data_IF_399565300159
#
_entry.id   IF_399565300159
#
_cell.length_a   1.000
_cell.length_b   1.000
_cell.length_c   1.000
_cell.angle_alpha   90.00
_cell.angle_beta   90.00
_cell.angle_gamma   90.00
#
_symmetry.space_group_name_H-M   'P 1'
#
loop_
_entity.id
_entity.type
_entity.pdbx_description
1 polymer ?
#
# COMPACT_ATOMS: atom_id res chain seq x y z
N UNK A 1 -2.84 0.10 11.43
CA UNK A 1 -3.40 1.23 11.41
C UNK A 1 -5.00 0.94 11.82
N UNK A 2 -5.46 -0.09 11.86
CA UNK A 2 -7.13 -0.43 11.84
C UNK A 2 -7.40 0.01 13.81
N UNK A 3 -6.24 0.00 14.63
CA UNK A 3 -6.58 0.14 16.09
C UNK A 3 -6.32 1.74 15.96
N UNK A 4 -5.35 2.19 15.06
CA UNK A 4 -5.41 3.69 14.99
C UNK A 4 -6.94 4.53 14.17
N UNK A 5 -7.21 3.95 13.45
CA UNK A 5 -8.45 4.30 13.43
C UNK A 5 -10.01 4.37 13.80
N UNK A 6 -9.79 2.64 14.47
CA UNK A 6 -10.81 2.64 15.26
C UNK A 6 -10.80 3.80 16.83
N UNK A 7 -10.05 4.46 17.00
CA UNK A 7 -9.37 5.19 18.26
C UNK A 7 -9.78 6.68 17.88
N UNK A 8 -9.37 7.13 16.23
CA UNK A 8 -9.73 8.19 15.51
C UNK A 8 -11.01 8.46 15.33
N UNK A 9 -11.73 7.31 15.01
CA UNK A 9 -13.65 7.30 14.89
C UNK A 9 -14.16 7.47 16.17
N UNK A 10 -13.41 6.86 17.10
CA UNK A 10 -14.07 7.39 18.53
C UNK A 10 -13.99 8.59 19.33
N UNK A 11 -12.53 9.69 18.63
CA UNK A 11 -12.40 10.98 18.51
C UNK A 11 -13.65 11.75 18.16
N UNK A 12 -14.00 11.58 17.04
CA UNK A 12 -14.95 11.99 16.22
C UNK A 12 -16.32 11.92 16.76
N UNK A 13 -16.81 10.73 17.46
CA UNK A 13 -17.97 10.46 18.26
C UNK A 13 -18.30 10.90 19.70
N UNK A 14 -17.01 11.32 20.33
CA UNK A 14 -16.98 10.98 21.86
C UNK A 14 -16.13 12.53 22.14
N UNK A 15 -16.68 13.64 22.43
CA UNK A 15 -15.82 15.03 22.82
C UNK A 15 -15.07 14.84 24.10
N UNK A 16 -15.34 13.64 24.76
CA UNK A 16 -14.37 13.26 25.90
C UNK A 16 -12.97 12.86 25.52
N UNK A 17 -12.74 12.22 24.12
CA UNK A 17 -11.56 12.02 23.33
C UNK A 17 -10.68 13.17 22.52
N UNK A 18 -9.62 13.50 23.30
CA UNK A 18 -9.45 14.90 22.55
C UNK A 18 -8.05 14.65 22.11
N UNK A 19 -8.06 13.63 20.66
CA UNK A 19 -6.96 13.10 20.02
C UNK A 19 -7.49 13.96 18.57
N UNK A 20 -6.71 13.95 17.78
CA UNK A 20 -6.65 14.47 16.51
C UNK A 20 -5.90 13.28 15.60
N UNK A 21 -6.17 13.06 14.01
CA UNK A 21 -5.39 12.15 13.36
C UNK A 21 -3.93 12.51 13.13
N UNK A 22 -3.75 13.42 13.56
CA UNK A 22 -2.26 13.86 13.71
C UNK A 22 -1.46 13.26 14.84
N UNK A 23 -1.87 13.01 16.01
CA UNK A 23 -1.62 12.40 17.48
C UNK A 23 -1.26 11.06 16.80
N UNK A 24 -2.01 9.97 16.33
CA UNK A 24 -1.43 8.78 15.78
C UNK A 24 -0.48 8.28 14.80
N UNK A 25 0.20 7.43 15.21
CA UNK A 25 1.23 6.92 14.45
C UNK A 25 2.07 5.55 15.24
N UNK A 26 2.56 4.65 14.08
CA UNK A 26 2.65 3.43 13.73
C UNK A 26 4.25 3.32 14.40
N UNK A 27 5.31 3.62 15.31
CA UNK A 27 6.52 2.92 15.56
C UNK A 27 7.16 1.82 15.02
N UNK A 28 8.12 1.89 14.35
CA UNK A 28 9.02 0.35 14.58
C UNK A 28 10.75 0.96 14.27
N UNK A 29 10.65 -0.51 16.01
CA UNK A 29 12.19 -0.52 16.08
C UNK A 29 12.66 -1.98 15.92
N UNK A 30 14.08 -1.93 15.68
CA UNK A 30 14.83 -3.23 15.59
C UNK A 30 15.82 -3.47 16.72
N UNK A 31 15.83 -4.62 16.96
CA UNK A 31 17.11 -4.73 17.97
C UNK A 31 18.01 -5.99 18.02
N UNK A 32 18.79 -5.96 16.94
CA UNK A 32 19.66 -6.73 16.33
C UNK A 32 20.16 -7.93 17.31
N UNK A 33 20.53 -7.86 18.51
CA UNK A 33 21.15 -8.83 19.86
C UNK A 33 20.03 -9.36 19.84
N UNK A 34 18.81 -9.18 19.82
CA UNK A 34 17.82 -9.68 20.36
C UNK A 34 16.59 -10.24 19.19
N UNK A 35 17.36 -10.03 18.05
CA UNK A 35 16.37 -10.82 16.78
C UNK A 35 15.07 -10.08 16.99
N UNK A 36 14.63 -8.98 17.34
CA UNK A 36 13.46 -8.86 17.23
C UNK A 36 13.07 -7.67 16.39
N UNK A 37 11.91 -7.47 16.09
CA UNK A 37 11.43 -6.50 15.37
C UNK A 37 10.28 -6.13 16.45
N UNK A 38 9.48 -4.75 16.66
CA UNK A 38 9.18 -4.44 17.30
C UNK A 38 7.84 -3.10 16.37
N UNK A 39 6.94 -3.41 16.31
CA UNK A 39 5.69 -2.36 16.10
C UNK A 39 4.72 -2.10 16.90
N UNK A 40 4.93 -0.71 17.36
CA UNK A 40 4.26 -0.13 17.88
C UNK A 40 3.16 1.15 17.64
N UNK A 41 1.97 0.97 17.99
CA UNK A 41 0.68 1.83 17.64
C UNK A 41 0.32 2.40 18.86
N UNK A 42 -0.18 3.90 18.64
CA UNK A 42 -1.18 4.51 19.83
C UNK A 42 -2.46 4.83 19.92
N UNK A 43 -3.16 3.50 19.22
CA UNK A 43 -4.49 2.99 18.56
C UNK A 43 -5.11 2.78 19.79
N UNK A 44 -6.27 2.41 19.84
CA UNK A 44 -7.10 1.89 20.85
C UNK A 44 -6.77 0.97 21.69
N UNK A 45 -5.48 0.17 21.65
CA UNK A 45 -5.29 -0.86 22.25
C UNK A 45 -6.37 -2.26 22.71
N UNK A 46 -6.18 -2.75 23.14
CA UNK A 46 -7.13 -4.41 23.81
C UNK A 46 -6.93 -4.38 25.18
N UNK A 47 -8.16 -4.97 25.67
CA UNK A 47 -8.27 -5.62 27.17
C UNK A 47 -8.36 -6.94 27.18
N UNK A 48 -8.37 -7.78 28.24
CA UNK A 48 -7.86 -9.23 28.38
C UNK A 48 -9.13 -9.64 27.08
N UNK A 49 -10.57 -9.50 26.70
CA UNK A 49 -11.13 -10.16 26.65
C UNK A 49 -11.12 -9.59 25.26
N UNK A 50 -10.61 -8.47 25.04
CA UNK A 50 -10.19 -8.33 23.54
C UNK A 50 -8.95 -9.40 23.30
N UNK A 51 -7.93 -9.32 23.66
CA UNK A 51 -6.85 -10.14 23.40
C UNK A 51 -7.71 -11.91 23.09
N UNK A 52 -8.08 -12.46 23.77
CA UNK A 52 -8.55 -13.61 23.73
C UNK A 52 -9.31 -13.79 22.43
N UNK A 53 -10.36 -12.87 21.78
CA UNK A 53 -11.00 -12.76 20.97
C UNK A 53 -10.69 -12.30 19.97
N UNK A 54 -9.87 -11.72 19.89
CA UNK A 54 -9.20 -11.09 18.65
C UNK A 54 -7.73 -11.85 18.09
N UNK A 55 -6.77 -12.35 19.04
CA UNK A 55 -5.76 -12.99 18.58
C UNK A 55 -5.97 -14.43 19.40
N UNK A 56 -6.72 -14.97 20.45
CA UNK A 56 -6.97 -16.26 21.01
C UNK A 56 -7.57 -17.18 19.89
N UNK A 57 -8.20 -16.13 18.93
CA UNK A 57 -9.04 -17.05 18.51
C UNK A 57 -8.70 -16.70 16.61
N UNK A 58 -8.50 -17.85 15.80
CA UNK A 58 -7.92 -17.65 14.41
C UNK A 58 -9.36 -17.54 13.11
N UNK A 59 -9.14 -16.28 12.45
CA UNK A 59 -9.96 -16.11 12.10
C UNK A 59 -11.27 -15.31 12.28
N UNK A 60 -10.67 -14.51 14.17
CA UNK A 60 -11.91 -13.06 14.36
C UNK A 60 -10.89 -11.99 14.38
N UNK A 61 -12.35 -11.44 13.67
CA UNK A 61 -11.77 -9.73 13.37
C UNK A 61 -12.46 -8.78 14.01
N UNK A 62 -12.02 -8.25 14.78
CA UNK A 62 -12.22 -7.01 15.55
C UNK A 62 -12.36 -5.67 14.70
N UNK A 63 -11.80 -5.64 13.92
CA UNK A 63 -11.90 -4.86 12.84
C UNK A 63 -12.68 -4.78 11.43
N UNK A 64 -13.60 -6.01 11.36
CA UNK A 64 -14.69 -6.13 11.09
C UNK A 64 -15.87 -6.28 11.75
N UNK A 65 -15.57 -6.49 13.20
CA UNK A 65 -16.99 -6.12 13.41
C UNK A 65 -16.87 -4.76 13.54
N UNK A 66 -16.26 -4.05 14.09
CA UNK A 66 -16.13 -2.38 14.21
C UNK A 66 -17.11 -1.50 12.74
N UNK A 67 -16.50 -2.46 11.97
CA UNK A 67 -17.34 -2.33 10.50
C UNK A 67 -18.53 -2.25 10.04
N UNK A 68 -19.31 -3.44 10.80
CA UNK A 68 -20.38 -3.63 10.89
C UNK A 68 -21.14 -2.89 11.82
N UNK A 69 -20.82 -2.64 12.87
CA UNK A 69 -21.49 -1.87 13.85
C UNK A 69 -21.23 -0.36 13.41
N UNK A 70 -20.58 0.19 12.64
CA UNK A 70 -20.51 1.51 12.37
C UNK A 70 -21.50 2.25 10.81
N UNK A 71 -21.45 0.81 9.93
CA UNK A 71 -22.38 0.86 9.18
C UNK A 71 -21.49 2.01 7.87
N UNK A 72 -22.91 2.41 7.04
CA UNK A 72 -22.19 3.05 5.64
C UNK A 72 -21.82 4.28 6.22
N UNK A 73 -21.93 5.34 7.56
CA UNK A 73 -21.04 6.26 7.51
C UNK A 73 -19.80 5.93 7.58
N UNK A 74 -18.82 4.81 7.40
CA UNK A 74 -17.37 5.11 7.37
C UNK A 74 -16.69 5.79 6.18
N UNK A 75 -17.23 6.82 5.45
CA UNK A 75 -16.23 7.41 4.86
C UNK A 75 -14.84 7.97 4.84
N UNK A 76 -14.52 7.93 6.30
CA UNK A 76 -13.56 8.65 6.84
C UNK A 76 -12.62 6.91 7.39
N UNK A 77 -12.85 5.69 7.17
CA UNK A 77 -12.91 4.89 7.91
C UNK A 77 -12.17 3.60 6.81
N UNK A 78 -10.67 3.87 6.64
CA UNK A 78 -10.43 2.58 6.08
C UNK A 78 -9.78 0.88 6.61
N UNK A 79 -10.51 0.72 7.52
CA UNK A 79 -10.24 -0.36 7.89
C UNK A 79 -9.99 -1.67 7.44
N UNK A 80 -8.64 -2.21 7.09
CA UNK A 80 -8.13 -3.30 6.04
C UNK A 80 -8.26 -4.63 7.04
N UNK A 81 -8.27 -5.02 8.23
CA UNK A 81 -7.82 -6.57 8.70
C UNK A 81 -9.87 -6.73 9.06
N UNK A 82 -10.23 -7.66 7.54
CA UNK A 82 -11.16 -7.98 7.55
C UNK A 82 -11.57 -9.26 7.91
N UNK A 83 -10.05 -9.81 7.85
CA UNK A 83 -10.47 -11.70 7.83
C UNK A 83 -9.83 -12.15 9.48
N UNK A 84 -9.28 -11.34 9.83
CA UNK A 84 -8.55 -11.64 11.70
C UNK A 84 -7.51 -12.86 11.23
N UNK A 85 -6.73 -12.95 10.26
CA UNK A 85 -5.97 -14.01 10.18
C UNK A 85 -3.70 -13.14 10.06
N UNK A 86 -4.43 -11.74 9.47
CA UNK A 86 -2.87 -11.10 8.66
C UNK A 86 -1.62 -11.19 10.04
N UNK A 87 -2.52 -11.20 11.73
CA UNK A 87 -1.92 -11.37 12.25
C UNK A 87 -0.93 -12.58 12.76
N UNK A 88 -1.29 -13.76 12.01
CA UNK A 88 -0.71 -15.26 12.32
C UNK A 88 0.32 -15.05 11.68
N UNK A 89 0.79 -14.47 10.12
CA UNK A 89 1.78 -14.26 9.31
C UNK A 89 2.82 -14.21 9.83
N UNK A 90 2.64 -13.37 10.93
CA UNK A 90 4.11 -13.00 11.73
C UNK A 90 5.25 -14.59 12.09
N UNK A 91 4.01 -15.78 12.48
CA UNK A 91 4.73 -16.79 12.76
C UNK A 91 5.36 -17.51 11.28
N UNK A 92 5.34 -16.89 10.45
CA UNK A 92 5.93 -17.43 9.20
C UNK A 92 7.61 -16.92 9.19
N UNK A 93 7.77 -16.32 10.25
CA UNK A 93 8.89 -15.49 10.09
C UNK A 93 9.46 -15.67 11.55
N UNK A 94 8.84 -16.12 12.46
CA UNK A 94 9.56 -15.56 13.80
C UNK A 94 8.65 -16.97 14.48
N UNK A 95 9.37 -17.24 15.49
CA UNK A 95 9.48 -18.40 16.52
C UNK A 95 8.58 -17.76 17.63
N UNK A 96 8.29 -16.86 17.89
CA UNK A 96 7.44 -16.21 19.35
C UNK A 96 7.52 -14.73 18.71
N UNK A 97 6.28 -14.36 19.21
CA UNK A 97 5.54 -13.30 19.39
C UNK A 97 4.53 -13.16 20.39
N UNK A 98 5.09 -11.75 20.81
CA UNK A 98 4.53 -10.86 22.54
C UNK A 98 4.02 -10.23 21.80
N UNK A 99 2.77 -9.73 22.65
CA UNK A 99 1.38 -8.52 22.37
C UNK A 99 1.40 -7.88 23.83
N UNK A 100 1.78 -6.93 24.18
CA UNK A 100 1.72 -5.71 25.00
C UNK A 100 0.46 -4.67 24.89
N UNK A 101 -0.44 -4.79 25.66
CA UNK A 101 -1.43 -3.91 25.20
C UNK A 101 -1.85 -2.99 26.13
N UNK A 102 -2.59 -1.84 25.59
CA UNK A 102 -3.15 -1.07 27.05
C UNK A 102 -4.44 -0.51 26.19
N UNK A 103 -5.53 -0.87 26.95
CA UNK A 103 -7.09 -0.67 26.01
C UNK A 103 -7.02 0.95 26.46
N UNK A 104 -7.59 2.31 25.09
CA UNK A 104 -7.51 3.55 25.74
C UNK A 104 -8.66 3.35 26.75
N UNK A 105 -8.34 4.45 28.20
CA UNK A 105 -9.24 4.74 29.07
C UNK A 105 -9.19 3.64 30.20
N UNK A 106 -8.48 2.58 29.76
CA UNK A 106 -7.86 1.06 30.90
C UNK A 106 -6.54 1.42 31.78
N UNK A 107 -6.90 1.23 32.78
CA UNK A 107 -5.67 1.59 34.13
C UNK A 107 -4.60 0.27 33.53
N UNK A 108 -5.30 -1.32 33.04
CA UNK A 108 -4.71 -2.01 32.95
C UNK A 108 -4.01 -2.98 31.97
N UNK A 109 -2.74 -2.95 31.75
CA UNK A 109 -2.34 -3.73 30.43
C UNK A 109 -1.78 -5.25 30.59
N UNK A 110 -2.18 -5.49 29.49
CA UNK A 110 -2.21 -7.17 29.59
C UNK A 110 -1.02 -7.64 28.32
N UNK A 111 -0.20 -8.46 28.81
CA UNK A 111 0.91 -9.48 27.16
C UNK A 111 -0.04 -10.33 27.10
N UNK A 112 -0.18 -11.04 25.65
CA UNK A 112 -0.47 -12.14 25.49
C UNK A 112 1.08 -12.25 24.54
N UNK A 113 0.93 -13.90 24.41
CA UNK A 113 2.55 -14.14 24.28
C UNK A 113 2.08 -15.92 23.37
N UNK A 114 2.63 -16.24 22.45
CA UNK A 114 2.78 -17.35 21.88
C UNK A 114 3.59 -18.17 21.05
N UNK A 115 4.66 -19.08 20.75
CA UNK A 115 4.79 -19.93 19.70
C UNK A 115 4.50 -19.99 18.72
N UNK A 116 3.28 -19.76 18.66
CA UNK A 116 2.33 -20.45 17.17
C UNK A 116 1.56 -21.86 17.82
N UNK A 117 2.24 -22.82 17.96
CA UNK A 117 1.41 -23.89 17.93
C UNK A 117 0.46 -24.51 19.32
N UNK A 118 1.29 -23.90 20.01
CA UNK A 118 1.04 -25.01 21.58
C UNK A 118 0.32 -23.64 22.18
N UNK A 119 -0.53 -22.91 21.67
CA UNK A 119 -1.51 -21.95 22.33
C UNK A 119 -1.36 -20.81 22.66
N UNK A 120 -1.34 -19.95 24.05
CA UNK A 120 -0.92 -18.99 24.34
C UNK A 120 -1.03 -18.39 25.71
N UNK A 121 -0.73 -17.68 26.26
CA UNK A 121 -0.53 -16.87 27.28
C UNK A 121 -0.83 -15.52 27.43
N UNK A 122 -1.75 -15.04 28.40
CA UNK A 122 -2.20 -13.55 28.57
C UNK A 122 -1.81 -13.37 30.16
N UNK A 123 -1.40 -12.40 30.45
CA UNK A 123 -1.02 -12.16 32.09
C UNK A 123 -0.96 -10.20 31.88
N UNK A 124 -1.18 -9.57 32.99
CA UNK A 124 -0.91 -8.14 33.41
C UNK A 124 0.12 -7.96 33.17
N UNK A 125 0.53 -6.52 32.85
CA UNK A 125 1.66 -6.36 32.53
C UNK A 125 2.16 -4.51 32.71
N UNK A 126 2.95 -3.88 33.02
CA UNK A 126 3.50 -2.47 32.97
C UNK A 126 3.57 -2.13 31.38
N UNK A 127 2.33 -1.14 31.28
CA UNK A 127 2.75 -0.23 29.79
C UNK A 127 1.45 1.13 30.54
N UNK A 128 2.37 2.08 30.07
CA UNK A 128 1.91 3.66 30.97
C UNK A 128 0.73 4.23 29.40
N UNK A 129 1.17 4.01 28.62
CA UNK A 129 0.35 4.51 27.27
C UNK A 129 -0.75 3.59 26.80
N UNK A 130 -2.03 4.08 26.27
CA UNK A 130 -3.00 2.85 25.48
C UNK A 130 -1.95 2.83 24.15
N UNK A 131 -2.65 1.35 23.11
CA UNK A 131 -2.05 1.27 22.35
C UNK A 131 -1.73 0.28 22.06
N UNK A 132 -1.09 -0.71 21.06
CA UNK A 132 -0.29 -2.37 21.19
C UNK A 132 1.06 -2.11 20.61
N UNK A 133 1.84 -2.89 21.87
CA UNK A 133 3.00 -3.19 20.55
C UNK A 133 3.17 -4.66 20.62
N UNK A 134 3.72 -5.07 19.44
CA UNK A 134 3.95 -6.29 18.96
C UNK A 134 5.18 -6.66 18.84
N UNK A 135 5.86 -7.51 19.54
CA UNK A 135 7.30 -7.94 19.79
C UNK A 135 7.34 -8.96 18.95
N UNK A 136 8.02 -9.09 17.57
CA UNK A 136 8.31 -10.20 16.99
C UNK A 136 9.77 -10.71 17.17
N UNK A 137 9.82 -12.04 17.53
CA UNK A 137 11.31 -13.21 17.64
C UNK A 137 11.44 -13.51 16.59
N UNK A 138 12.35 -13.07 15.54
CA UNK A 138 12.94 -13.63 14.33
C UNK A 138 13.87 -15.25 14.39
N UNK A 139 12.94 -16.25 13.72
CA UNK A 139 13.81 -17.47 13.68
C UNK A 139 14.75 -17.12 13.06
N UNK A 140 15.83 -18.38 13.84
CA UNK A 140 17.16 -18.30 13.04
C UNK A 140 17.32 -18.54 11.42
N UNK A 141 18.69 -17.98 10.83
CA UNK A 141 18.84 -18.11 9.52
C UNK A 141 19.03 -19.74 9.28
N UNK A 142 18.25 -20.24 8.04
CA UNK A 142 19.19 -21.16 7.56
C UNK A 142 19.73 -21.53 6.23
N UNK A 143 19.96 -22.77 5.50
CA UNK A 143 20.53 -22.49 4.14
C UNK A 143 20.22 -21.87 3.32
N UNK A 144 19.00 -21.96 3.16
CA UNK A 144 17.28 -21.24 2.16
C UNK A 144 17.05 -19.82 2.34
N UNK A 145 16.85 -19.73 3.91
CA UNK A 145 15.60 -18.61 4.69
C UNK A 145 16.82 -17.81 5.38
N UNK A 146 16.89 -16.51 5.43
CA UNK A 146 17.70 -15.69 5.90
C UNK A 146 17.12 -14.20 6.38
N UNK A 147 16.11 -14.97 7.49
CA UNK A 147 15.54 -14.09 8.32
C UNK A 147 16.08 -13.08 9.19
N UNK A 148 17.11 -12.95 9.30
CA UNK A 148 18.21 -11.67 9.71
C UNK A 148 18.19 -10.47 8.68
N UNK A 149 17.61 -10.56 7.47
CA UNK A 149 17.54 -9.78 6.46
C UNK A 149 16.54 -8.46 7.03
N UNK A 150 15.86 -9.05 7.90
CA UNK A 150 14.33 -8.18 8.00
C UNK A 150 14.49 -7.59 9.38
N UNK A 151 16.06 -7.52 9.98
CA UNK A 151 16.57 -6.59 10.84
C UNK A 151 17.27 -5.74 10.32
N UNK A 152 17.43 -5.22 8.92
CA UNK A 152 18.02 -4.37 8.40
C UNK A 152 17.60 -3.22 8.18
N UNK A 153 17.63 -1.79 8.29
CA UNK A 153 17.23 -0.70 8.25
C UNK A 153 16.43 -0.92 6.77
N UNK A 154 16.56 -0.90 5.87
CA UNK A 154 16.89 -0.62 3.97
C UNK A 154 15.93 -2.01 3.92
N UNK A 155 15.87 -3.30 4.42
CA UNK A 155 14.67 -3.90 3.79
C UNK A 155 13.29 -3.61 4.23
N UNK A 156 13.17 -2.93 5.43
CA UNK A 156 12.03 -2.77 5.81
C UNK A 156 11.81 -1.69 5.59
N UNK A 157 12.33 -0.47 5.01
CA UNK A 157 12.35 0.36 4.36
C UNK A 157 11.50 0.32 2.67
N UNK A 158 12.47 -0.82 2.27
CA UNK A 158 11.74 -1.10 0.93
C UNK A 158 10.03 -1.90 1.25
N UNK A 159 10.18 -3.16 2.18
CA UNK A 159 8.68 -3.15 2.34
C UNK A 159 7.73 -2.45 3.16
N UNK A 160 7.91 -1.47 3.99
CA UNK A 160 7.08 -0.18 3.50
C UNK A 160 7.03 0.84 2.52
N UNK A 161 7.47 0.94 1.89
CA UNK A 161 7.49 1.88 0.83
C UNK A 161 6.40 1.18 -0.04
N UNK A 162 6.96 -0.63 -0.36
CA UNK A 162 6.54 -1.82 -1.36
C UNK A 162 4.50 -1.80 -1.09
N UNK A 163 4.58 -2.08 0.66
CA UNK A 163 3.11 -2.66 0.87
C UNK A 163 2.57 -1.38 1.54
N UNK A 164 3.08 -0.54 2.57
CA UNK A 164 2.37 0.22 3.14
C UNK A 164 2.59 1.77 3.28
N UNK A 165 3.36 2.18 2.26
CA UNK A 165 3.76 3.26 1.87
C UNK A 165 2.31 4.66 1.89
N UNK A 166 0.99 4.06 1.39
CA UNK A 166 0.03 4.91 1.46
C UNK A 166 -1.21 4.47 2.64
N UNK A 167 -0.46 3.90 3.96
CA UNK A 167 -1.17 4.06 5.39
C UNK A 167 -1.43 5.42 6.14
N UNK A 168 -2.59 5.68 6.39
CA UNK A 168 -3.10 7.10 6.57
C UNK A 168 -2.30 7.62 7.97
N UNK A 169 -1.50 6.74 8.43
CA UNK A 169 -0.59 7.11 9.62
C UNK A 169 0.74 7.26 9.15
N UNK A 170 1.62 8.36 9.84
CA UNK A 170 3.30 8.24 9.79
C UNK A 170 3.62 6.88 10.75
N UNK A 171 4.52 5.93 9.56
CA UNK A 171 5.17 4.93 9.85
C UNK A 171 6.58 5.25 9.93
N UNK A 172 7.09 5.11 11.10
CA UNK A 172 8.03 5.70 11.58
C UNK A 172 9.23 4.89 12.33
N UNK A 173 10.70 5.20 11.99
CA UNK A 173 11.39 4.38 12.00
C UNK A 173 12.90 5.33 12.59
N UNK A 174 13.66 4.63 14.08
CA UNK A 174 14.79 5.43 14.00
C UNK A 174 15.88 5.67 13.38
N UNK A 175 16.05 6.14 12.36
CA UNK A 175 17.83 5.71 11.77
C UNK A 175 18.87 6.49 11.75
N UNK A 176 19.89 5.72 11.88
CA UNK A 176 21.21 6.39 12.01
C UNK A 176 21.75 7.02 10.64
N UNK A 177 22.07 8.40 10.74
CA UNK A 177 22.43 9.07 10.05
C UNK A 177 23.49 9.84 10.61
N UNK A 178 24.60 10.13 9.27
CA UNK A 178 25.79 10.76 9.71
C UNK A 178 25.45 12.37 9.08
N UNK A 179 26.65 13.09 10.23
CA UNK A 179 26.37 14.42 9.68
C UNK A 179 28.20 14.54 10.19
N UNK A 180 28.30 16.06 8.96
CA UNK A 180 29.49 16.37 8.86
C UNK A 180 30.35 17.42 9.59
N UNK A 181 30.87 17.41 11.08
CA UNK A 181 31.63 18.22 11.80
C UNK A 181 32.72 18.79 11.26
N UNK A 182 33.01 19.68 11.71
CA UNK A 182 34.18 20.64 11.56
C UNK A 182 34.86 19.47 12.33
N UNK A 183 36.10 19.39 11.83
CA UNK A 183 37.27 18.52 12.44
C UNK A 183 38.23 19.76 12.86
N UNK A 184 38.71 19.68 14.41
CA UNK A 184 39.30 20.12 15.19
C UNK A 184 40.78 19.62 14.93
N UNK A 185 41.23 18.73 14.13
CA UNK A 185 42.84 18.34 13.86
C UNK A 185 42.86 17.59 12.76
N UNK A 186 41.68 17.75 11.99
CA UNK A 186 42.02 17.83 10.16
C UNK A 186 41.48 18.48 9.19
N UNK A 187 41.62 18.77 8.28
CA UNK A 187 41.33 19.86 7.11
C UNK A 187 40.12 19.04 6.82
N UNK A 188 39.59 17.78 6.64
CA UNK A 188 38.75 16.93 6.64
C UNK A 188 37.70 16.88 7.33
N UNK A 189 36.16 16.92 7.21
CA UNK A 189 35.36 17.19 8.19
C UNK A 189 34.58 15.73 8.90
N UNK A 190 34.89 15.88 9.93
CA UNK A 190 34.90 14.47 10.87
C UNK A 190 33.02 14.03 10.53
N UNK A 191 32.48 13.00 10.47
CA UNK A 191 31.61 11.77 9.79
C UNK A 191 31.13 11.58 11.47
N UNK A 192 30.15 12.28 11.94
CA UNK A 192 29.52 11.87 13.16
C UNK A 192 28.42 11.26 13.16
N UNK A 193 27.87 9.92 13.64
CA UNK A 193 26.55 8.87 13.48
C UNK A 193 25.88 9.87 14.72
N UNK A 194 24.16 10.21 14.34
CA UNK A 194 23.00 10.60 14.57
C UNK A 194 22.06 10.17 14.75
N UNK A 195 20.93 9.56 15.71
CA UNK A 195 19.71 8.99 15.66
C UNK A 195 18.86 9.69 15.20
N UNK A 196 18.15 9.93 14.77
CA UNK A 196 16.80 10.64 13.83
C UNK A 196 15.27 9.69 14.05
N UNK A 197 14.35 10.23 14.20
CA UNK A 197 13.24 9.64 13.92
C UNK A 197 12.46 10.05 12.09
N UNK A 198 12.40 8.95 11.67
CA UNK A 198 12.61 9.09 10.19
C UNK A 198 10.69 8.53 9.99
N UNK A 199 9.63 9.58 9.35
CA UNK A 199 8.55 8.73 8.73
C UNK A 199 9.04 8.54 7.75
N UNK A 200 8.51 6.93 7.27
CA UNK A 200 9.30 6.13 6.02
C UNK A 200 7.82 5.58 5.06
N UNK A 201 6.80 6.07 5.35
CA UNK A 201 5.56 6.00 4.56
C UNK A 201 4.90 7.68 4.04
N UNK A 202 4.76 7.59 2.67
CA UNK A 202 4.05 8.56 1.73
C UNK A 202 2.44 9.34 3.01
N UNK A 203 1.71 8.14 2.96
CA UNK A 203 0.64 8.20 3.91
C UNK A 203 -0.30 8.81 2.79
N UNK A 204 -0.49 10.26 2.03
CA UNK A 204 -1.20 10.31 1.31
C UNK A 204 -0.74 10.29 -0.49
N UNK A 205 -1.46 9.22 -1.14
CA UNK A 205 -0.89 8.80 -2.51
C UNK A 205 -1.39 10.01 -3.12
N UNK A 206 -0.73 10.27 -4.28
CA UNK A 206 -0.92 11.42 -5.40
C UNK A 206 -2.55 10.98 -5.89
N UNK A 207 -3.02 10.16 -6.28
CA UNK A 207 -3.91 9.82 -7.12
C UNK A 207 -5.42 10.05 -6.25
N UNK A 208 -5.00 10.06 -4.64
CA UNK A 208 -6.55 10.63 -3.57
C UNK A 208 -6.44 12.50 -3.95
N UNK A 209 -5.40 13.13 -3.88
CA UNK A 209 -5.29 14.25 -4.02
C UNK A 209 -6.02 14.74 -5.41
N UNK A 210 -6.82 15.90 -4.53
CA UNK A 210 -7.63 17.35 -5.92
C UNK A 210 -6.37 16.98 -7.19
N UNK A 211 -7.20 16.90 -8.32
CA UNK A 211 -6.06 17.18 -9.61
C UNK A 211 -5.69 18.45 -9.97
N UNK A 212 -6.43 19.64 -9.13
CA UNK A 212 -6.06 20.87 -9.26
C UNK A 212 -4.94 21.49 -8.06
N UNK A 213 -4.75 20.37 -7.40
CA UNK A 213 -3.69 20.16 -6.19
C UNK A 213 -2.63 20.04 -6.59
N UNK A 214 -1.99 19.23 -7.54
CA UNK A 214 -0.98 18.57 -8.30
C UNK A 214 -0.50 18.87 -9.30
N UNK A 215 0.69 19.29 -9.20
CA UNK A 215 1.31 19.77 -10.22
C UNK A 215 1.59 18.80 -11.82
N UNK A 216 1.84 19.30 -12.96
CA UNK A 216 2.37 18.20 -13.86
C UNK A 216 3.82 17.81 -13.84
N UNK A 217 4.44 18.46 -12.86
CA UNK A 217 5.92 18.08 -12.06
C UNK A 217 5.82 16.55 -11.17
N UNK A 218 4.73 16.68 -10.32
CA UNK A 218 4.26 16.01 -9.53
C UNK A 218 4.39 14.90 -10.11
N UNK A 219 3.50 13.94 -11.11
CA UNK A 219 3.13 13.53 -11.80
C UNK A 219 4.05 12.53 -12.59
N UNK A 220 5.02 13.24 -12.74
CA UNK A 220 6.01 13.01 -13.90
C UNK A 220 7.04 12.16 -12.78
N UNK A 221 7.30 12.82 -11.71
CA UNK A 221 8.05 12.59 -10.74
C UNK A 221 7.59 11.28 -10.63
N UNK A 222 6.41 11.39 -9.88
CA UNK A 222 5.89 10.02 -9.40
C UNK A 222 6.40 8.59 -10.53
N UNK A 223 5.53 8.93 -11.53
CA UNK A 223 5.90 8.33 -12.97
C UNK A 223 7.48 6.94 -12.90
N UNK A 224 8.64 8.37 -12.86
CA UNK A 224 9.83 7.87 -13.10
C UNK A 224 10.19 7.29 -11.74
N UNK A 225 9.87 7.55 -10.69
CA UNK A 225 10.03 6.94 -9.30
C UNK A 225 9.73 5.47 -9.38
N UNK A 226 8.27 5.64 -9.80
CA UNK A 226 7.01 4.37 -9.46
C UNK A 226 7.58 3.08 -10.38
N UNK A 227 7.67 3.86 -11.54
CA UNK A 227 7.53 2.81 -13.07
C UNK A 227 9.49 2.47 -13.37
N UNK A 228 10.21 3.30 -12.36
CA UNK A 228 11.98 3.14 -13.25
C UNK A 228 12.19 2.99 -14.36
N UNK A 229 11.71 4.66 -14.71
CA UNK A 229 11.09 4.98 -16.12
C UNK A 229 12.59 6.21 -15.90
N UNK A 230 13.41 6.32 -17.30
CA UNK A 230 13.72 7.81 -17.17
C UNK A 230 13.18 8.85 -18.13
N UNK A 231 12.61 8.64 -18.73
CA UNK A 231 11.62 9.66 -19.50
C UNK A 231 10.47 9.83 -18.63
N UNK A 232 9.55 11.15 -19.05
CA UNK A 232 8.66 11.04 -18.84
C UNK A 232 7.19 11.01 -19.62
N UNK A 233 6.04 10.83 -18.56
CA UNK A 233 5.30 10.02 -19.96
C UNK A 233 4.42 11.21 -20.66
N UNK A 234 4.29 10.39 -21.44
CA UNK A 234 3.66 11.35 -22.15
C UNK A 234 1.85 11.89 -22.67
N UNK A 235 1.60 10.60 -21.64
CA UNK A 235 0.29 11.49 -21.23
C UNK A 235 -0.07 10.61 -19.70
N UNK A 236 -0.77 11.88 -18.97
CA UNK A 236 -0.81 11.65 -17.57
C UNK A 236 -2.88 11.74 -17.66
N UNK A 237 -3.23 10.19 -17.22
CA UNK A 237 -4.79 10.24 -17.13
C UNK A 237 -5.06 9.80 -16.13
N UNK A 238 -6.21 10.93 -15.18
CA UNK A 238 -6.73 10.42 -13.87
C UNK A 238 -8.40 10.11 -14.06
N UNK A 239 -8.56 9.51 -13.42
CA UNK A 239 -10.27 9.04 -13.00
C UNK A 239 -10.45 9.09 -11.59
N UNK A 240 -11.79 9.02 -11.11
CA UNK A 240 -12.54 9.37 -10.06
C UNK A 240 -13.36 9.05 -10.40
N UNK A 241 -14.43 7.68 -10.18
CA UNK A 241 -15.89 7.60 -10.22
C UNK A 241 -16.49 6.86 -8.90
N UNK A 242 -17.68 7.13 -8.57
CA UNK A 242 -17.99 6.87 -7.61
C UNK A 242 -19.61 6.40 -8.25
N UNK A 243 -19.81 5.40 -7.70
CA UNK A 243 -21.33 4.41 -8.32
C UNK A 243 -21.50 3.43 -7.89
N UNK A 244 -21.95 2.59 -9.22
CA UNK A 244 -21.54 0.72 -8.92
C UNK A 244 -20.35 0.06 -8.41
N UNK A 245 -19.60 1.05 -8.49
CA UNK A 245 -18.27 0.11 -7.94
C UNK A 245 -17.19 1.96 -7.52
N UNK A 246 -16.68 2.36 -6.67
CA UNK A 246 -15.68 3.74 -6.67
C UNK A 246 -14.45 3.09 -6.46
N UNK A 247 -13.74 3.60 -7.62
CA UNK A 247 -12.65 3.36 -7.39
C UNK A 247 -11.62 4.88 -7.88
N UNK A 248 -10.74 5.27 -7.58
CA UNK A 248 -9.78 6.28 -8.32
C UNK A 248 -8.29 5.62 -9.31
N UNK A 249 -8.25 5.94 -10.44
CA UNK A 249 -7.02 5.81 -10.65
C UNK A 249 -6.11 6.71 -11.60
N UNK A 250 -4.84 6.27 -11.61
CA UNK A 250 -4.04 7.56 -12.26
C UNK A 250 -3.37 6.42 -12.94
N UNK A 251 -3.12 6.82 -14.32
CA UNK A 251 -2.52 6.05 -15.82
C UNK A 251 -1.74 6.81 -16.64
N UNK A 252 -0.98 6.57 -16.63
CA UNK A 252 0.16 6.75 -17.46
C UNK A 252 0.41 6.33 -19.27
N UNK A 253 0.95 7.10 -19.86
CA UNK A 253 1.15 6.48 -21.49
C UNK A 253 2.73 6.48 -21.81
N UNK A 254 3.63 5.65 -21.28
CA UNK A 254 4.85 5.80 -21.82
C UNK A 254 5.42 6.94 -22.59
N UNK A 255 6.63 7.71 -22.53
CA UNK A 255 6.99 8.42 -23.49
C UNK A 255 7.73 7.80 -24.59
N UNK A 256 8.19 6.65 -24.13
CA UNK A 256 9.52 5.45 -25.45
C UNK A 256 8.51 4.26 -24.93
N UNK A 257 8.68 3.83 -25.60
CA UNK A 257 8.55 1.62 -25.27
C UNK A 257 9.47 1.21 -24.80
N UNK A 258 8.94 0.76 -23.77
CA UNK A 258 10.22 -0.14 -22.97
C UNK A 258 10.84 -0.71 -23.69
N UNK A 259 11.98 -1.28 -23.37
CA UNK A 259 13.05 -1.96 -23.86
C UNK A 259 12.38 -3.76 -23.53
N UNK A 260 11.67 -4.05 -22.90
CA UNK A 260 11.16 -5.40 -23.27
C UNK A 260 9.88 -5.35 -23.70
N UNK A 261 9.09 -4.49 -23.78
CA UNK A 261 8.04 -3.99 -24.04
C UNK A 261 7.31 -5.50 -25.10
N UNK A 262 8.26 -5.82 -26.08
CA UNK A 262 7.81 -7.20 -27.71
C UNK A 262 8.26 -8.43 -26.95
N UNK A 263 9.24 -8.34 -25.67
CA UNK A 263 9.66 -9.58 -25.22
C UNK A 263 8.63 -10.81 -24.57
N UNK A 264 8.62 -11.85 -24.02
CA UNK A 264 7.86 -12.77 -23.74
C UNK A 264 7.65 -12.33 -22.21
N UNK A 265 9.26 -11.65 -21.45
CA UNK A 265 9.47 -11.47 -20.26
C UNK A 265 8.54 -10.27 -19.54
N UNK A 266 8.31 -9.16 -20.95
CA UNK A 266 7.09 -8.40 -20.27
C UNK A 266 5.62 -8.32 -19.65
N UNK A 267 5.63 -8.23 -18.30
CA UNK A 267 4.05 -8.61 -18.21
C UNK A 267 3.39 -7.01 -18.18
N UNK A 268 2.12 -7.04 -18.69
CA UNK A 268 1.27 -6.15 -18.62
C UNK A 268 0.46 -6.25 -17.48
N UNK A 269 -0.25 -4.56 -17.04
CA UNK A 269 -0.78 -4.83 -15.55
C UNK A 269 -0.53 -3.51 -15.01
N UNK A 270 -1.54 -3.06 -14.18
CA UNK A 270 -1.56 -1.93 -13.07
C UNK A 270 -1.53 -2.59 -11.86
N UNK A 271 -0.87 -1.46 -10.93
CA UNK A 271 -1.01 -1.79 -9.66
C UNK A 271 -2.14 -1.34 -8.99
N UNK A 272 -2.63 -2.47 -8.04
CA UNK A 272 -3.73 -2.75 -7.59
C UNK A 272 -4.14 -2.58 -6.41
N UNK A 273 -4.28 -1.33 -5.56
CA UNK A 273 -4.59 -1.07 -4.36
C UNK A 273 -5.82 -1.18 -3.86
N UNK A 274 -6.21 -1.88 -2.68
CA UNK A 274 -7.34 -1.51 -1.83
C UNK A 274 -7.25 -0.99 -0.39
N UNK A 275 -7.45 0.20 -0.49
CA UNK A 275 -7.38 1.21 1.00
C UNK A 275 -6.15 1.62 1.03
N UNK A 276 -5.50 2.08 0.24
CA UNK A 276 -3.83 2.53 0.31
C UNK A 276 -2.92 1.09 0.26
N UNK A 277 -3.20 0.02 0.52
CA UNK A 277 -2.21 -1.56 0.72
C UNK A 277 -2.10 -1.81 -0.96
N UNK A 278 -1.07 -1.93 -1.04
CA UNK A 278 -0.99 -2.85 -2.39
C UNK A 278 -1.70 -4.27 -2.29
N UNK A 279 -2.26 -4.53 -3.22
CA UNK A 279 -3.02 -5.68 -3.25
C UNK A 279 -2.03 -6.77 -4.39
N UNK A 280 -1.61 -6.30 -5.79
CA UNK A 280 -1.45 -6.83 -7.01
C UNK A 280 -0.17 -5.60 -6.99
N UNK A 281 0.66 -5.61 -7.85
CA UNK A 281 1.76 -5.39 -8.27
C UNK A 281 1.46 -5.16 -10.06
N UNK A 282 1.06 -6.40 -10.58
CA UNK A 282 0.65 -6.05 -12.69
C UNK A 282 -0.60 -6.97 -12.05
N UNK A 283 -1.36 -6.00 -12.20
CA UNK A 283 -3.23 -6.91 -12.41
C UNK A 283 -3.18 -7.01 -13.78
N UNK A 284 -3.05 -8.19 -14.96
CA UNK A 284 -3.35 -8.12 -16.00
C UNK A 284 -4.94 -7.92 -16.51
N UNK A 285 -5.54 -8.82 -15.59
CA UNK A 285 -7.09 -8.39 -16.18
C UNK A 285 -7.66 -6.74 -15.56
N UNK A 286 -7.21 -5.44 -15.23
CA UNK A 286 -7.31 -4.39 -15.51
C UNK A 286 -7.43 -3.53 -16.99
N UNK A 287 -6.09 -4.42 -17.66
CA UNK A 287 -5.90 -4.18 -19.21
C UNK A 287 -6.10 -4.88 -20.32
N UNK A 288 -7.11 -4.69 -21.65
CA UNK A 288 -6.79 -5.50 -22.54
C UNK A 288 -5.79 -5.40 -23.15
N UNK A 289 -4.76 -6.53 -23.75
CA UNK A 289 -3.88 -6.77 -24.80
C UNK A 289 -3.19 -5.32 -25.34
N UNK A 290 -4.44 -4.89 -26.15
CA UNK A 290 -4.16 -3.90 -26.93
C UNK A 290 -3.79 -2.46 -26.05
N UNK A 291 -3.46 -2.45 -24.78
CA UNK A 291 -3.78 -1.29 -24.00
C UNK A 291 -2.57 -1.64 -23.16
N UNK A 292 -1.41 -2.67 -23.17
CA UNK A 292 -1.09 -3.61 -22.37
C UNK A 292 0.66 -2.35 -22.17
N UNK A 293 0.59 -0.86 -23.00
CA UNK A 293 1.36 -0.04 -22.69
C UNK A 293 1.23 0.73 -21.85
N UNK A 294 -0.41 0.61 -21.23
CA UNK A 294 -0.17 1.45 -20.12
C UNK A 294 0.38 0.88 -18.58
N UNK A 295 0.76 1.87 -17.92
CA UNK A 295 0.82 2.17 -16.55
C UNK A 295 0.34 2.62 -15.66
N UNK A 296 0.44 2.72 -14.33
CA UNK A 296 -0.58 3.47 -13.67
C UNK A 296 -0.92 2.75 -12.63
N UNK A 297 -1.73 2.81 -11.45
CA UNK A 297 -2.28 2.80 -10.16
C UNK A 297 -3.48 2.49 -10.46
N UNK A 298 -4.77 1.59 -9.73
CA UNK A 298 -5.94 1.45 -9.52
C UNK A 298 -6.01 1.44 -8.02
N UNK A 299 -7.06 2.27 -7.51
CA UNK A 299 -7.46 2.14 -6.10
C UNK A 299 -8.53 2.31 -5.60
N UNK A 300 -9.19 1.00 -4.87
CA UNK A 300 -10.51 1.10 -4.94
C UNK A 300 -11.09 0.21 -3.49
N UNK A 301 -12.07 0.74 -2.61
CA UNK A 301 -12.36 -0.18 -1.26
C UNK A 301 -13.32 -1.43 -1.75
N UNK A 302 -14.14 -1.24 -2.77
CA UNK A 302 -15.02 -2.16 -3.07
C UNK A 302 -14.39 -3.89 -3.95
N UNK A 303 -13.34 -3.68 -3.34
CA UNK A 303 -12.69 -4.69 -4.35
C UNK A 303 -13.35 -6.07 -3.42
N UNK A 304 -13.40 -7.29 -3.88
CA UNK A 304 -13.56 -8.36 -2.93
C UNK A 304 -12.44 -9.17 -2.83
N UNK A 305 -11.57 -8.90 -1.80
CA UNK A 305 -10.23 -9.96 -1.64
C UNK A 305 -10.31 -11.53 -0.62
N UNK A 306 -9.87 -12.31 -1.06
CA UNK A 306 -9.72 -13.58 -0.21
C UNK A 306 -9.18 -12.79 1.49
N UNK A 307 -8.90 -14.24 1.81
CA UNK A 307 -7.77 -14.49 3.30
C UNK A 307 -6.27 -14.19 2.92
N UNK A 308 -6.15 -14.25 1.59
CA UNK A 308 -4.41 -14.19 1.22
C UNK A 308 -4.30 -12.78 0.71
N UNK A 309 -5.48 -11.92 0.48
CA UNK A 309 -5.31 -10.60 -0.16
C UNK A 309 -5.58 -10.74 -1.61
N UNK A 310 -5.29 -12.12 -1.85
CA UNK A 310 -5.72 -11.93 -3.59
C UNK A 310 -6.89 -11.57 -3.94
N UNK A 311 -7.05 -11.51 -5.22
CA UNK A 311 -8.47 -11.11 -6.12
C UNK A 311 -9.12 -12.16 -6.03
N UNK A 312 -10.40 -12.62 -5.70
CA UNK A 312 -11.34 -13.35 -6.03
C UNK A 312 -11.33 -13.65 -7.77
N UNK A 313 -11.52 -15.10 -8.57
CA UNK A 313 -11.36 -15.18 -9.71
C UNK A 313 -12.59 -14.80 -10.48
N UNK A 314 -12.56 -13.81 -10.97
CA UNK A 314 -13.71 -13.02 -11.89
C UNK A 314 -14.58 -12.34 -10.75
N UNK A 315 -13.56 -11.81 -9.95
CA UNK A 315 -14.32 -10.55 -9.23
C UNK A 315 -14.97 -9.37 -10.49
N UNK A 316 -16.22 -9.09 -10.47
CA UNK A 316 -17.16 -8.43 -10.95
C UNK A 316 -16.98 -7.02 -11.28
N UNK A 317 -16.62 -5.87 -10.19
CA UNK A 317 -16.10 -5.12 -9.68
C UNK A 317 -14.88 -4.90 -10.46
N UNK A 318 -13.90 -5.47 -10.21
CA UNK A 318 -12.37 -5.59 -11.72
C UNK A 318 -13.10 -5.43 -13.17
N UNK A 319 -13.73 -6.24 -13.63
CA UNK A 319 -14.79 -6.39 -14.86
C UNK A 319 -14.71 -5.11 -15.04
N UNK A 320 -15.97 -4.54 -14.09
CA UNK A 320 -16.42 -2.67 -14.55
C UNK A 320 -15.17 -2.05 -14.56
N UNK A 321 -14.57 -2.02 -13.17
CA UNK A 321 -13.05 -0.72 -13.79
C UNK A 321 -12.39 -1.03 -14.97
N UNK A 322 -12.40 -2.15 -15.36
CA UNK A 322 -11.25 -2.73 -16.60
C UNK A 322 -11.84 -1.85 -17.65
N UNK A 323 -13.18 -2.28 -17.96
CA UNK A 323 -14.26 -2.13 -18.66
C UNK A 323 -14.33 -0.07 -18.94
N UNK A 324 -14.31 0.48 -17.44
CA UNK A 324 -14.40 1.60 -18.01
C UNK A 324 -12.79 2.27 -18.18
N UNK A 325 -11.66 1.51 -17.37
CA UNK A 325 -10.98 1.94 -17.72
C UNK A 325 -10.63 2.27 -19.64
N UNK A 326 -10.69 0.90 -20.28
CA UNK A 326 -10.40 0.96 -21.19
C UNK A 326 -11.41 2.09 -21.98
N UNK A 327 -12.27 2.17 -22.03
CA UNK A 327 -12.92 3.58 -22.18
C UNK A 327 -12.45 4.70 -22.31
N UNK A 328 -11.92 5.08 -21.25
CA UNK A 328 -11.15 6.35 -20.88
C UNK A 328 -9.75 6.16 -21.50
N UNK A 329 -9.02 5.64 -21.78
CA UNK A 329 -7.57 4.83 -22.48
C UNK A 329 -7.98 5.57 -24.02
N UNK A 330 -9.27 4.96 -24.48
CA UNK A 330 -9.79 5.20 -25.87
C UNK A 330 -9.95 6.48 -26.14
N UNK A 331 -10.79 7.07 -24.74
CA UNK A 331 -10.98 8.77 -25.19
C UNK A 331 -10.23 9.45 -25.22
N UNK A 332 -8.74 9.96 -24.46
CA UNK A 332 -8.05 10.21 -24.46
C UNK A 332 -7.23 10.30 -25.25
N UNK A 333 -6.81 8.80 -25.87
CA UNK A 333 -5.95 8.55 -27.46
C UNK A 333 -6.51 9.25 -28.44
N UNK A 334 -8.17 9.21 -28.65
CA UNK A 334 -8.87 9.93 -29.61
C UNK A 334 -8.79 11.34 -29.27
N UNK A 335 -8.59 11.91 -28.28
CA UNK A 335 -8.78 13.41 -27.54
C UNK A 335 -7.44 13.97 -28.52
N UNK A 336 -6.36 13.01 -28.11
CA UNK A 336 -4.95 13.43 -28.92
C UNK A 336 -4.38 13.52 -29.77
N UNK A 337 -5.27 12.48 -31.04
CA UNK A 337 -5.61 12.34 -31.99
C UNK A 337 -6.01 13.90 -32.75
N UNK A 338 -7.38 14.62 -32.26
CA UNK A 338 -7.91 15.13 -32.68
C UNK A 338 -6.73 16.47 -32.63
N UNK A 339 -7.04 16.81 -31.23
CA UNK A 339 -6.17 17.81 -30.90
C UNK A 339 -4.86 18.26 -30.62
N UNK A 340 -3.66 17.29 -30.76
CA UNK A 340 -2.25 16.92 -30.21
C UNK A 340 -1.65 15.81 -31.34
N UNK A 341 -2.42 16.65 -32.51
CA UNK A 341 -1.39 15.52 -33.37
C UNK A 341 0.16 14.65 -34.00
N UNK A 342 0.83 16.16 -33.42
CA UNK A 342 2.10 15.54 -33.25
C UNK A 342 2.38 14.43 -32.22
N UNK A 343 2.01 15.38 -30.96
CA UNK A 343 2.12 13.85 -29.75
C UNK A 343 1.26 12.69 -30.01
N UNK A 344 0.32 12.66 -31.09
CA UNK A 344 -0.44 11.57 -31.12
C UNK A 344 0.80 10.63 -32.34
N UNK A 345 1.28 11.32 -33.33
CA UNK A 345 2.57 10.78 -34.12
C UNK A 345 3.36 10.28 -33.95
N UNK A 346 3.75 10.72 -32.14
CA UNK A 346 4.87 10.19 -31.30
C UNK A 346 4.62 8.90 -30.52
N UNK A 347 3.45 8.96 -30.06
CA UNK A 347 2.73 7.68 -29.93
C UNK A 347 2.78 6.57 -30.65
N UNK A 348 1.98 6.69 -32.11
CA UNK A 348 1.88 5.86 -32.63
C UNK A 348 3.17 5.02 -33.28
N UNK A 349 4.12 5.95 -33.31
CA UNK A 349 5.72 5.54 -33.58
C UNK A 349 6.09 4.21 -32.66
N UNK A 350 5.34 4.54 -31.04
CA UNK A 350 6.01 3.90 -30.47
C UNK A 350 4.79 2.44 -30.06
N UNK A 351 3.58 2.68 -30.01
CA UNK A 351 2.59 1.78 -29.63
C UNK A 351 1.59 1.84 -30.54
N UNK A 352 2.10 2.01 -32.07
CA UNK A 352 0.98 2.35 -33.27
C UNK A 352 0.63 0.50 -33.68
N UNK A 353 1.76 -0.12 -33.45
CA UNK A 353 1.52 -2.12 -33.77
C UNK A 353 0.89 -2.32 -32.91
N UNK A 354 0.35 -2.39 -31.33
CA UNK A 354 0.21 -2.89 -30.33
C UNK A 354 -1.89 -2.16 -30.69
N UNK A 355 -2.11 -1.27 -31.24
CA UNK A 355 -3.39 -0.92 -31.31
C UNK A 355 -3.43 -1.93 -32.75
N UNK A 356 -2.97 -1.53 -33.62
CA UNK A 356 -2.86 -2.77 -35.20
C UNK A 356 -3.28 -4.49 -34.49
N UNK A 357 -2.56 -4.67 -33.83
CA UNK A 357 -2.80 -5.99 -32.68
C UNK A 357 -4.01 -6.33 -32.78
N UNK A 358 -4.31 -5.06 -31.46
CA UNK A 358 -5.70 -5.59 -30.63
C UNK A 358 -6.60 -5.33 -31.83
N UNK A 359 -6.68 -4.85 -33.21
CA UNK A 359 -7.84 -4.58 -34.69
C UNK A 359 -8.06 -6.07 -35.15
N UNK A 360 -6.55 -6.83 -34.93
CA UNK A 360 -6.96 -7.93 -35.74
C UNK A 360 -6.64 -9.28 -34.51
N UNK A 361 -6.85 -9.06 -33.87
CA UNK A 361 -6.59 -10.15 -32.73
C UNK A 361 -8.63 -10.60 -32.18
N UNK A 362 -8.27 -11.86 -31.85
CA UNK A 362 -9.47 -12.30 -31.32
C UNK A 362 -10.78 -12.07 -32.23
N UNK A 363 -10.48 -12.64 -32.99
CA UNK A 363 -11.48 -12.34 -34.71
C UNK A 363 -12.15 -10.95 -34.47
N UNK A 364 -10.82 -9.78 -34.30
CA UNK A 364 -11.45 -8.39 -34.38
C UNK A 364 -12.77 -8.03 -33.49
N UNK A 365 -12.56 -9.04 -32.46
CA UNK A 365 -13.69 -8.26 -31.06
C UNK A 365 -13.83 -6.97 -30.95
N UNK A 366 -12.83 -6.18 -31.06
CA UNK A 366 -11.50 -4.92 -30.74
C UNK A 366 -12.11 -3.81 -31.89
N UNK A 367 -12.39 -4.39 -32.96
CA UNK A 367 -12.10 -3.37 -33.96
C UNK A 367 -12.93 -1.96 -34.12
N UNK A 368 -14.20 -2.20 -33.58
CA UNK A 368 -15.35 -1.36 -33.81
C UNK A 368 -14.42 -0.12 -32.38
N UNK A 369 -13.76 -0.68 -31.54
CA UNK A 369 -13.46 0.46 -30.32
C UNK A 369 -12.20 0.60 -30.93
N UNK A 370 -11.52 0.59 -31.61
CA UNK A 370 -10.05 0.61 -32.31
C UNK A 370 -9.72 1.66 -33.56
N UNK A 371 -10.35 1.11 -34.24
CA UNK A 371 -10.27 1.78 -35.82
C UNK A 371 -10.17 2.83 -36.08
N UNK A 372 -10.83 3.58 -35.35
CA UNK A 372 -10.61 5.43 -35.65
C UNK A 372 -9.49 5.79 -34.69
N UNK A 373 -8.39 5.07 -34.21
CA UNK A 373 -7.18 5.23 -33.92
C UNK A 373 -6.11 5.26 -34.55
N UNK A 374 -6.56 4.60 -35.70
CA UNK A 374 -5.71 3.80 -36.86
C UNK A 374 -4.65 5.07 -37.61
N UNK A 375 -3.38 5.37 -37.35
CA UNK A 375 -3.05 6.48 -38.57
C UNK A 375 -2.68 5.28 -39.96
#
# INVERSE_FOLDING_TARGET
SDACDKLCYQALTDDSVKLTRKDFKIDLSVNKDARTITVTDNGIGMDKEDLENNLGVIASSGSYKFKQEVGDDTKDTDVIGQFGVGFYSAFMVCDQVTVRTRKFGSDTAYQWQSSGADGYTVTECDKSDAGTEVIMHLKDDTEDEHYSEFLEEWKLRELIKKYSDYIRFPIRMAVTKTKKVASCMSDKPDEVPYVEMETLNSMVPIWQRKKADVKPEEYNEFYREKFHDFADPQRVITVSAEGAVTYKALLFIPGATPFDFYTKEYEKGLQLYSSGVLIMDKCPDLLPEHFRFVRGVVDSPDLSLNISRELLQHDRQLKVIAGNLEKKIKSELAKMLKDEREAYETFWKNFGRQLKYGVVSEYGIHKDLLQDLLL
#
